data_IF_605935030731
#
_entry.id   IF_605935030731
#
_cell.length_a   1.000
_cell.length_b   1.000
_cell.length_c   1.000
_cell.angle_alpha   90.00
_cell.angle_beta   90.00
_cell.angle_gamma   90.00
#
_symmetry.space_group_name_H-M   'P 1'
#
loop_
_entity.id
_entity.type
_entity.pdbx_description
1 polymer ?
#
# COMPACT_ATOMS: atom_id res chain seq x y z
N UNK A 1 -10.81 -9.92 16.06
CA UNK A 1 -11.01 -9.15 14.96
C UNK A 1 -10.56 -10.43 14.00
N UNK A 2 -11.37 -10.12 12.97
CA UNK A 2 -11.01 -10.73 11.35
C UNK A 2 -10.65 -9.65 10.21
N UNK A 3 -9.43 -9.60 10.07
CA UNK A 3 -8.79 -8.62 9.32
C UNK A 3 -8.22 -9.16 8.00
N UNK A 4 -8.90 -8.76 6.46
CA UNK A 4 -8.63 -9.44 5.23
C UNK A 4 -7.67 -9.05 5.15
N UNK A 5 -6.44 -9.97 4.56
CA UNK A 5 -5.02 -9.43 3.62
C UNK A 5 -5.35 -9.65 2.17
N UNK A 6 -4.95 -9.11 1.36
CA UNK A 6 -5.18 -8.30 0.19
C UNK A 6 -4.29 -8.44 -0.53
N UNK A 7 -3.81 -7.92 -1.91
CA UNK A 7 -3.39 -7.98 -2.50
C UNK A 7 -3.96 -6.77 -3.99
N UNK A 8 -5.63 -6.68 -3.32
CA UNK A 8 -6.40 -5.77 -4.14
C UNK A 8 -6.69 -6.14 -5.55
N UNK A 9 -6.51 -7.33 -5.76
CA UNK A 9 -6.54 -8.00 -7.42
C UNK A 9 -8.50 -8.20 -7.69
N UNK A 10 -9.36 -8.33 -6.67
CA UNK A 10 -10.74 -8.54 -6.52
C UNK A 10 -11.30 -7.20 -6.22
N UNK A 11 -12.61 -7.09 -7.14
CA UNK A 11 -13.24 -5.66 -6.76
C UNK A 11 -14.11 -6.19 -5.89
N UNK A 12 -13.61 -5.19 -4.51
CA UNK A 12 -14.44 -5.29 -3.35
C UNK A 12 -15.90 -5.00 -3.41
N UNK A 13 -16.05 -4.15 -4.46
CA UNK A 13 -17.85 -3.29 -3.92
C UNK A 13 -18.22 -4.84 -4.43
N UNK A 14 -18.34 -5.70 -4.99
CA UNK A 14 -18.92 -7.14 -5.23
C UNK A 14 -18.96 -7.72 -4.09
N UNK A 15 -18.63 -7.70 -3.04
CA UNK A 15 -18.18 -8.55 -1.81
C UNK A 15 -18.61 -7.87 -0.30
N UNK A 16 -20.00 -7.44 -0.74
CA UNK A 16 -20.51 -6.83 0.73
C UNK A 16 -20.50 -7.28 1.77
N UNK A 17 -21.21 -8.13 1.74
CA UNK A 17 -21.63 -9.63 2.64
C UNK A 17 -20.06 -9.73 3.59
N UNK A 18 -18.96 -10.03 3.20
CA UNK A 18 -17.73 -10.28 3.53
C UNK A 18 -17.11 -8.95 4.01
N UNK A 19 -17.49 -7.75 3.54
CA UNK A 19 -16.96 -6.61 4.46
C UNK A 19 -17.77 -6.34 5.59
N UNK A 20 -19.22 -6.73 5.93
CA UNK A 20 -19.80 -6.64 6.90
C UNK A 20 -19.40 -7.20 8.07
N UNK A 21 -19.27 -8.74 7.36
CA UNK A 21 -18.30 -9.90 8.77
C UNK A 21 -16.97 -9.67 9.10
N UNK A 22 -16.10 -8.64 8.11
CA UNK A 22 -14.79 -8.75 8.54
C UNK A 22 -14.58 -7.48 9.52
N UNK A 23 -13.16 -6.62 10.53
CA UNK A 23 -13.29 -5.44 11.28
C UNK A 23 -12.46 -4.53 9.72
N UNK A 24 -11.73 -4.94 9.10
CA UNK A 24 -11.12 -4.20 8.05
C UNK A 24 -10.30 -5.30 7.42
N UNK A 25 -9.56 -4.41 6.07
CA UNK A 25 -9.04 -4.69 4.72
C UNK A 25 -7.40 -4.56 5.44
N UNK A 26 -6.37 -4.62 4.84
CA UNK A 26 -4.88 -4.72 4.79
C UNK A 26 -4.68 -4.77 3.18
N UNK A 27 -4.62 -3.72 2.47
CA UNK A 27 -4.16 -3.62 1.27
C UNK A 27 -2.71 -3.20 1.02
N UNK A 28 -2.22 -4.34 -0.34
CA UNK A 28 -0.72 -3.92 -0.47
C UNK A 28 -1.12 -2.89 -2.20
N UNK A 29 -0.59 -1.94 -1.54
CA UNK A 29 -0.17 -1.05 -3.34
C UNK A 29 1.32 -1.24 -3.63
N UNK A 30 1.60 -1.85 -4.27
CA UNK A 30 2.51 -2.58 -5.24
C UNK A 30 3.68 -1.17 -5.81
N UNK A 31 3.08 -0.56 -6.61
CA UNK A 31 3.47 0.54 -6.86
C UNK A 31 1.74 1.29 -7.34
N UNK A 32 2.03 2.63 -7.23
CA UNK A 32 0.80 3.77 -7.99
C UNK A 32 1.07 4.01 -9.33
N UNK A 33 2.09 4.18 -10.05
CA UNK A 33 2.06 4.42 -11.17
C UNK A 33 1.77 3.40 -12.48
N UNK A 34 0.74 2.82 -12.70
CA UNK A 34 0.59 2.34 -13.72
C UNK A 34 1.40 1.21 -14.29
N UNK A 35 2.45 1.91 -15.52
CA UNK A 35 3.27 1.29 -15.54
C UNK A 35 3.98 0.64 -15.00
N UNK A 36 4.93 1.37 -13.74
CA UNK A 36 5.38 0.86 -13.12
C UNK A 36 4.71 -0.73 -11.88
N UNK A 37 3.56 -0.50 -11.92
CA UNK A 37 2.75 -1.47 -11.49
C UNK A 37 2.92 -2.79 -12.21
N UNK A 38 2.25 -2.44 -13.26
CA UNK A 38 2.79 -4.00 -14.61
C UNK A 38 4.20 -4.27 -14.44
N UNK A 39 5.65 -3.36 -14.76
CA UNK A 39 6.44 -4.12 -14.39
C UNK A 39 6.68 -4.37 -12.82
N UNK A 40 6.08 -4.61 -11.82
CA UNK A 40 6.20 -5.50 -10.89
C UNK A 40 5.05 -6.76 -10.29
N UNK A 41 4.00 -6.48 -11.49
CA UNK A 41 2.96 -7.44 -10.97
C UNK A 41 2.56 -7.85 -12.48
N UNK A 42 2.92 -8.00 -13.33
CA UNK A 42 2.61 -8.16 -14.72
C UNK A 42 1.08 -7.95 -15.09
N UNK A 43 0.46 -6.78 -14.22
CA UNK A 43 -1.15 -6.47 -14.46
C UNK A 43 -1.19 -4.36 -13.91
N UNK A 44 -2.37 -4.17 -14.41
CA UNK A 44 -2.93 -2.76 -14.15
C UNK A 44 -2.92 -2.50 -12.96
N UNK A 45 -2.88 -1.21 -11.86
CA UNK A 45 -3.35 -1.38 -10.58
C UNK A 45 -4.70 -0.43 -10.80
N UNK A 46 -5.80 -0.21 -11.64
CA UNK A 46 -6.98 0.28 -11.36
C UNK A 46 -7.91 -0.61 -10.56
N UNK A 47 -7.82 -1.20 -10.51
CA UNK A 47 -8.78 -2.50 -9.86
C UNK A 47 -8.44 -2.05 -8.22
N UNK A 48 -6.71 -2.14 -7.79
CA UNK A 48 -6.31 -1.87 -6.48
C UNK A 48 -6.65 -0.78 -5.84
N UNK A 49 -6.33 0.20 -6.93
CA UNK A 49 -6.78 1.69 -6.64
C UNK A 49 -8.00 1.96 -6.27
N UNK A 50 -9.04 1.48 -6.93
CA UNK A 50 -10.51 1.73 -6.49
C UNK A 50 -10.64 0.93 -5.51
N UNK A 51 -10.18 -0.17 -5.00
CA UNK A 51 -10.20 -1.02 -3.93
C UNK A 51 -10.10 0.11 -2.81
N UNK A 52 -8.61 0.54 -2.72
CA UNK A 52 -8.40 1.74 -1.63
C UNK A 52 -9.56 2.78 -1.59
N UNK A 53 -9.82 3.37 -2.65
CA UNK A 53 -10.93 4.54 -2.32
C UNK A 53 -12.18 3.97 -1.57
N UNK A 54 -12.60 2.99 -2.02
CA UNK A 54 -13.78 2.25 -2.15
C UNK A 54 -13.62 1.82 -0.22
N UNK A 55 -12.75 1.17 -0.02
CA UNK A 55 -12.48 0.29 1.23
C UNK A 55 -12.39 1.77 2.58
N UNK A 56 -11.41 2.93 1.43
CA UNK A 56 -11.18 4.06 2.84
C UNK A 56 -12.60 4.68 2.89
N UNK A 57 -13.35 4.85 2.22
CA UNK A 57 -14.76 5.58 1.81
C UNK A 57 -15.95 5.34 2.97
N UNK A 58 -15.95 3.72 2.90
CA UNK A 58 -16.30 2.97 3.80
C UNK A 58 -16.08 2.86 5.21
N UNK A 59 -14.62 3.14 5.56
CA UNK A 59 -14.17 2.76 6.60
C UNK A 59 -13.61 1.42 7.25
N UNK A 60 -13.73 1.00 6.24
CA UNK A 60 -13.03 -0.42 5.70
C UNK A 60 -11.19 -0.39 5.59
N UNK A 61 -10.86 0.36 5.55
CA UNK A 61 -9.66 0.45 4.65
C UNK A 61 -8.39 0.45 5.98
N UNK A 62 -8.29 -0.71 6.94
CA UNK A 62 -7.68 -0.54 7.68
C UNK A 62 -6.02 0.05 7.57
N UNK A 63 -5.05 -0.74 6.90
CA UNK A 63 -4.03 -0.61 6.30
C UNK A 63 -3.66 -0.28 5.14
N UNK A 64 -2.32 0.18 4.61
CA UNK A 64 -2.22 0.54 3.20
C UNK A 64 -0.61 0.01 3.39
N UNK A 65 -0.34 -1.05 2.60
CA UNK A 65 1.19 -1.21 2.39
C UNK A 65 2.04 -0.79 1.38
N UNK A 66 2.96 -0.69 1.57
CA UNK A 66 4.06 -0.60 0.26
C UNK A 66 5.19 -1.26 0.66
N UNK A 67 5.82 -2.04 -0.13
CA UNK A 67 7.66 -2.66 -0.06
C UNK A 67 8.58 -1.37 -0.87
N UNK A 68 9.47 -1.14 -0.17
CA UNK A 68 9.90 -0.06 -0.82
C UNK A 68 11.26 -1.05 -1.32
N UNK A 69 11.42 -1.02 -2.68
CA UNK A 69 12.72 -1.95 -3.43
C UNK A 69 13.34 -0.42 -4.31
N UNK A 70 13.96 0.31 -3.75
CA UNK A 70 14.32 1.16 -4.28
C UNK A 70 15.26 1.04 -6.07
N UNK A 71 15.60 -0.06 -6.33
CA UNK A 71 16.39 0.02 -7.90
C UNK A 71 14.93 -0.54 -9.02
N UNK A 72 13.65 -1.07 -8.18
CA UNK A 72 12.56 -1.66 -8.94
C UNK A 72 11.44 -0.21 -9.55
N UNK A 73 11.51 0.20 -8.64
CA UNK A 73 10.10 1.65 -8.82
C UNK A 73 10.64 2.15 -8.15
N UNK A 74 9.83 4.15 -8.32
CA UNK A 74 9.91 4.89 -7.49
C UNK A 74 9.08 5.01 -6.45
N UNK A 75 9.60 4.68 -5.20
CA UNK A 75 8.57 4.19 -4.15
C UNK A 75 8.07 5.37 -3.34
N UNK A 76 9.23 7.07 -3.36
CA UNK A 76 8.48 7.85 -2.92
C UNK A 76 7.63 8.87 -3.83
N UNK A 77 7.65 8.31 -4.89
CA UNK A 77 6.19 8.91 -5.78
C UNK A 77 4.67 7.85 -5.81
N UNK A 78 5.62 6.45 -5.94
CA UNK A 78 4.40 5.50 -4.65
C UNK A 78 3.80 6.10 -3.50
N UNK A 79 4.74 6.32 -2.69
CA UNK A 79 3.91 6.85 -0.95
C UNK A 79 3.61 8.38 -1.10
N UNK A 80 4.02 9.31 -1.83
CA UNK A 80 3.39 10.79 -2.06
C UNK A 80 2.02 10.29 -2.46
N UNK A 81 1.84 9.95 -4.20
CA UNK A 81 0.75 9.86 -4.50
C UNK A 81 -0.68 8.44 -4.04
N UNK A 82 -0.03 7.35 -3.09
CA UNK A 82 -1.00 7.00 -2.29
C UNK A 82 -1.25 7.52 -1.05
N UNK A 83 -0.61 8.11 -0.35
CA UNK A 83 -1.16 9.26 1.07
C UNK A 83 -1.71 10.39 0.47
N UNK A 84 -1.28 10.98 -0.63
CA UNK A 84 -2.36 12.11 -1.10
C UNK A 84 -3.80 11.79 -1.57
N UNK A 85 -3.52 10.33 -2.29
CA UNK A 85 -4.87 10.15 -2.73
C UNK A 85 -5.93 9.44 -1.16
N UNK A 86 -5.23 8.76 -0.44
CA UNK A 86 -6.23 8.33 0.65
C UNK A 86 -6.11 9.99 2.02
N UNK A 87 -5.64 10.81 1.72
CA UNK A 87 -5.60 12.16 3.18
C UNK A 87 -6.91 12.47 3.04
N UNK A 88 -7.86 12.31 2.25
CA UNK A 88 -9.39 13.06 2.42
C UNK A 88 -10.02 11.82 3.32
N UNK A 89 -9.65 10.78 3.36
CA UNK A 89 -10.40 9.49 4.05
C UNK A 89 -10.03 9.49 5.49
N UNK A 90 -8.50 10.15 5.66
CA UNK A 90 -8.12 10.25 7.28
C UNK A 90 -9.16 10.77 8.34
N UNK A 91 -10.15 11.53 8.00
CA UNK A 91 -10.73 12.13 8.62
C UNK A 91 -11.95 11.03 8.89
N UNK A 92 -12.05 9.98 8.18
CA UNK A 92 -13.21 9.55 8.15
C UNK A 92 -12.92 7.81 9.17
N UNK A 93 -12.04 7.93 8.96
CA UNK A 93 -11.42 6.55 9.62
C UNK A 93 -9.59 6.19 9.71
N UNK A 94 -9.34 6.09 10.76
CA UNK A 94 -7.99 6.30 10.84
C UNK A 94 -7.40 4.77 9.97
N UNK A 95 -6.84 4.97 9.01
CA UNK A 95 -5.87 4.24 7.75
C UNK A 95 -4.17 3.84 8.62
N UNK A 96 -3.63 2.93 8.62
CA UNK A 96 -2.45 2.53 9.57
C UNK A 96 -1.89 2.85 7.68
N UNK A 97 -0.57 2.99 7.21
CA UNK A 97 0.43 2.91 6.87
C UNK A 97 1.47 2.39 6.88
N UNK A 98 1.77 1.02 6.35
CA UNK A 98 2.93 -0.10 7.09
C UNK A 98 3.94 0.15 5.37
N UNK A 99 4.94 0.86 5.85
CA UNK A 99 5.94 0.69 4.98
C UNK A 99 6.81 -0.20 5.19
N UNK A 100 7.12 -1.14 3.74
CA UNK A 100 8.22 -2.26 4.68
C UNK A 100 9.65 -2.09 3.42
N UNK A 101 10.64 -2.02 4.25
CA UNK A 101 12.06 -2.57 3.41
C UNK A 101 12.20 -3.71 3.11
N UNK A 102 12.35 -3.87 1.39
CA UNK A 102 12.38 -5.16 1.18
C UNK A 102 13.60 -5.95 1.85
N UNK A 103 13.64 -6.95 1.69
CA UNK A 103 14.93 -7.88 2.02
C UNK A 103 14.78 -9.10 1.22
N UNK A 104 15.87 -9.40 1.07
CA UNK A 104 16.47 -10.45 -0.02
C UNK A 104 16.03 -12.12 0.47
N UNK A 105 16.34 -12.19 1.39
CA UNK A 105 15.51 -13.29 2.00
C UNK A 105 14.17 -13.76 1.84
N UNK A 106 14.08 -14.93 1.40
CA UNK A 106 12.39 -15.73 0.86
C UNK A 106 12.14 -14.98 -0.41
N UNK A 107 12.40 -14.09 -1.09
CA UNK A 107 12.06 -13.38 -2.36
C UNK A 107 12.50 -14.64 -3.50
N UNK A 108 11.57 -14.52 -4.79
CA UNK A 108 12.04 -15.06 -5.83
C UNK A 108 12.91 -14.78 -6.28
N UNK A 109 13.66 -15.56 -7.41
CA UNK A 109 15.08 -15.83 -8.20
C UNK A 109 15.44 -14.52 -8.47
N UNK A 110 14.56 -14.04 -9.17
CA UNK A 110 15.03 -12.45 -10.06
C UNK A 110 14.51 -11.58 -9.23
N UNK A 111 14.14 -11.03 -8.05
CA UNK A 111 14.52 -9.88 -6.83
C UNK A 111 15.25 -10.22 -6.40
N UNK A 112 16.11 -10.97 -6.56
CA UNK A 112 17.64 -11.10 -4.82
C UNK A 112 18.77 -10.37 -5.33
N UNK A 113 18.58 -9.77 -6.60
CA UNK A 113 19.65 -8.82 -6.69
C UNK A 113 19.70 -7.63 -6.53
N UNK A 114 17.83 -6.94 -5.93
CA UNK A 114 17.65 -5.70 -5.92
C UNK A 114 18.25 -5.17 -4.25
N UNK A 115 19.11 -4.19 -4.00
CA UNK A 115 19.16 -3.85 -3.12
C UNK A 115 18.23 -3.44 -1.71
N UNK A 116 18.50 -3.53 -0.55
CA UNK A 116 17.29 -3.34 0.15
C UNK A 116 17.61 -1.78 0.74
N UNK A 117 16.78 -0.84 0.67
CA UNK A 117 16.54 0.30 1.41
C UNK A 117 17.46 0.94 2.33
N UNK A 118 17.70 1.61 2.51
CA UNK A 118 18.67 2.44 3.36
C UNK A 118 17.76 3.14 4.86
N UNK A 119 18.29 2.98 6.23
CA UNK A 119 17.42 3.46 6.96
C UNK A 119 16.72 4.96 6.37
N UNK A 120 17.53 5.82 5.92
CA UNK A 120 17.75 7.16 5.35
C UNK A 120 16.48 7.04 4.39
N UNK A 121 16.44 5.98 3.32
CA UNK A 121 15.46 6.16 2.68
C UNK A 121 13.77 5.42 3.37
N UNK A 122 14.38 4.39 3.91
CA UNK A 122 13.07 4.77 4.71
C UNK A 122 12.58 5.59 5.98
N UNK A 123 12.94 6.55 6.02
CA UNK A 123 12.53 7.40 6.64
C UNK A 123 12.06 8.56 5.72
N UNK A 124 12.93 8.67 5.32
CA UNK A 124 12.15 9.32 3.42
C UNK A 124 11.02 9.06 3.02
N UNK A 125 10.46 7.95 3.35
CA UNK A 125 9.33 7.56 2.78
C UNK A 125 8.49 7.72 3.46
N UNK A 126 8.64 7.61 5.05
CA UNK A 126 8.20 7.51 6.50
C UNK A 126 7.25 9.26 6.18
N UNK A 127 8.45 10.37 6.31
CA UNK A 127 8.33 11.46 5.75
C UNK A 127 7.10 12.14 5.18
N UNK A 128 7.40 11.70 4.19
CA UNK A 128 6.78 11.68 2.70
C UNK A 128 4.96 11.40 3.32
N UNK A 129 5.00 10.46 3.70
CA UNK A 129 3.31 10.46 4.39
C UNK A 129 2.89 11.15 5.65
N UNK A 130 4.00 11.36 6.14
CA UNK A 130 3.44 12.40 7.38
C UNK A 130 2.80 13.81 6.79
N UNK A 131 3.76 14.09 5.78
CA UNK A 131 3.66 15.50 5.31
C UNK A 131 2.33 15.29 4.54
N UNK A 132 2.10 14.18 4.04
CA UNK A 132 0.67 14.02 3.08
C UNK A 132 -0.52 13.90 4.49
N UNK A 133 -0.11 14.17 5.92
CA UNK A 133 -1.09 13.79 6.79
C UNK A 133 -1.46 12.54 7.75
N UNK A 134 -0.51 11.47 7.15
CA UNK A 134 -0.50 10.28 7.94
C UNK A 134 0.07 10.21 9.47
N UNK A 135 -0.79 9.77 10.14
CA UNK A 135 -0.30 9.81 11.80
C UNK A 135 0.09 8.37 12.26
N UNK A 136 -0.57 7.36 11.58
CA UNK A 136 0.04 6.40 12.19
C UNK A 136 0.37 5.34 10.95
N UNK A 137 2.13 5.60 11.24
CA UNK A 137 2.65 4.59 10.09
C UNK A 137 3.75 3.47 10.89
N UNK A 138 3.90 2.49 10.53
CA UNK A 138 4.50 1.61 10.68
C UNK A 138 5.94 1.61 9.36
N UNK A 139 7.00 1.42 10.45
CA UNK A 139 8.13 0.75 9.02
C UNK A 139 8.48 -0.47 9.87
N UNK A 140 9.00 -1.34 9.25
CA UNK A 140 9.50 -2.65 8.81
C UNK A 140 10.74 -3.44 8.21
#
# INVERSE_FOLDING_TARGET
STMIDSNGSIDFRKFDDLLEVCDGVMLDIKAYDYNEHIKVTDVGNDIVLNNARYLAGIGKLFEVRTVVVPELFDFRKTVDDTSRELAPFLKISNIRYKIIAYRKNGVRKEYRDFRSPTNEEMNEAKDIAIKNGFSDIVLI
#
